data_IF_171182245142
#
_entry.id   IF_171182245142
#
_cell.length_a   1.000
_cell.length_b   1.000
_cell.length_c   1.000
_cell.angle_alpha   90.00
_cell.angle_beta   90.00
_cell.angle_gamma   90.00
#
_symmetry.space_group_name_H-M   'P 1'
#
loop_
_entity.id
_entity.type
_entity.pdbx_description
1 polymer ?
2 polymer ?
3 branched ?
4 non-polymer ?
5 water ?
#
# COMPACT_ATOMS: atom_id res chain seq x y z
N UNK A 8 -29.05 -18.24 -31.77
CA UNK A 8 -28.78 -16.81 -31.93
C UNK A 8 -28.84 -16.04 -30.61
N UNK A 9 -27.97 -15.03 -30.47
CA UNK A 9 -27.97 -14.14 -29.32
C UNK A 9 -27.86 -12.70 -29.81
N UNK A 10 -28.29 -11.77 -28.95
CA UNK A 10 -28.31 -10.34 -29.27
C UNK A 10 -27.51 -9.62 -28.19
N UNK A 11 -26.50 -8.88 -28.62
CA UNK A 11 -25.61 -8.20 -27.71
C UNK A 11 -25.34 -6.82 -28.27
N UNK A 12 -25.10 -5.82 -27.42
CA UNK A 12 -24.67 -4.52 -27.93
C UNK A 12 -23.31 -4.64 -28.58
N UNK A 13 -23.18 -3.97 -29.73
CA UNK A 13 -21.91 -3.91 -30.44
C UNK A 13 -21.09 -2.79 -29.81
N UNK A 14 -20.08 -3.16 -29.03
CA UNK A 14 -19.33 -2.14 -28.30
C UNK A 14 -18.05 -2.75 -27.77
N UNK A 15 -17.02 -1.92 -27.69
CA UNK A 15 -15.82 -2.22 -26.92
C UNK A 15 -15.60 -1.06 -25.94
N UNK A 16 -15.13 -1.37 -24.73
CA UNK A 16 -14.90 -0.33 -23.72
C UNK A 16 -13.43 0.08 -23.76
N UNK A 17 -13.14 1.20 -24.39
CA UNK A 17 -11.79 1.75 -24.47
C UNK A 17 -11.73 2.99 -23.58
N UNK A 18 -10.79 2.99 -22.64
CA UNK A 18 -10.63 4.09 -21.69
C UNK A 18 -9.14 4.36 -21.56
N UNK A 19 -8.75 5.62 -21.65
CA UNK A 19 -7.34 6.01 -21.56
C UNK A 19 -7.25 7.23 -20.68
N UNK A 20 -6.61 7.07 -19.52
CA UNK A 20 -6.47 8.16 -18.57
C UNK A 20 -5.19 8.94 -18.84
N UNK A 21 -5.27 10.25 -18.66
CA UNK A 21 -4.10 11.10 -18.78
C UNK A 21 -4.18 12.20 -17.71
N UNK A 22 -3.06 12.88 -17.50
CA UNK A 22 -2.94 13.91 -16.48
C UNK A 22 -2.09 13.53 -15.28
N UNK A 23 -1.57 12.30 -15.22
CA UNK A 23 -0.78 11.89 -14.07
C UNK A 23 0.56 12.59 -14.03
N UNK A 24 1.27 12.39 -12.92
CA UNK A 24 2.61 12.93 -12.74
C UNK A 24 2.87 13.22 -11.28
N UNK A 25 3.84 14.09 -11.03
CA UNK A 25 4.20 14.46 -9.67
C UNK A 25 3.59 15.82 -9.34
N UNK A 26 2.83 15.87 -8.25
CA UNK A 26 2.14 17.08 -7.84
C UNK A 26 2.63 17.50 -6.46
N UNK A 27 2.52 18.79 -6.18
CA UNK A 27 2.80 19.31 -4.86
C UNK A 27 1.53 19.30 -4.04
N UNK A 28 1.66 18.96 -2.76
CA UNK A 28 0.54 19.03 -1.84
C UNK A 28 -0.09 20.42 -1.87
N UNK A 29 -1.41 20.46 -1.71
CA UNK A 29 -2.17 21.69 -1.85
C UNK A 29 -2.63 22.00 -3.25
N UNK A 30 -2.02 21.39 -4.26
CA UNK A 30 -2.43 21.67 -5.63
C UNK A 30 -3.69 20.89 -5.98
N UNK A 31 -4.24 21.22 -7.15
CA UNK A 31 -5.44 20.57 -7.64
C UNK A 31 -5.06 19.52 -8.66
N UNK A 32 -5.60 18.32 -8.51
CA UNK A 32 -5.43 17.26 -9.49
C UNK A 32 -6.51 17.40 -10.56
N UNK A 33 -6.11 17.38 -11.84
CA UNK A 33 -7.06 17.35 -12.95
C UNK A 33 -6.70 16.20 -13.88
N UNK A 34 -7.55 15.18 -13.96
CA UNK A 34 -7.32 14.06 -14.84
C UNK A 34 -8.36 14.02 -15.94
N UNK A 35 -7.99 13.46 -17.08
CA UNK A 35 -8.89 13.26 -18.19
C UNK A 35 -8.95 11.78 -18.52
N UNK A 36 -10.14 11.29 -18.86
CA UNK A 36 -10.31 9.94 -19.37
C UNK A 36 -10.99 10.03 -20.73
N UNK A 37 -10.25 9.72 -21.79
CA UNK A 37 -10.77 9.66 -23.15
C UNK A 37 -11.41 8.30 -23.39
N UNK A 38 -12.69 8.28 -23.75
CA UNK A 38 -13.39 7.03 -23.97
C UNK A 38 -13.67 6.82 -25.46
N UNK A 39 -13.93 5.56 -25.81
CA UNK A 39 -14.27 5.20 -27.17
C UNK A 39 -14.86 3.80 -27.17
N UNK A 40 -15.61 3.50 -28.22
CA UNK A 40 -16.06 2.15 -28.50
C UNK A 40 -17.45 1.81 -28.01
N UNK A 41 -18.08 2.68 -27.22
CA UNK A 41 -19.38 2.43 -26.64
C UNK A 41 -20.16 3.74 -26.63
N UNK A 42 -21.47 3.65 -26.41
CA UNK A 42 -22.33 4.82 -26.52
C UNK A 42 -22.12 5.70 -25.31
N UNK A 43 -21.55 6.88 -25.54
CA UNK A 43 -21.02 7.70 -24.45
C UNK A 43 -22.14 8.31 -23.60
N UNK A 44 -23.12 8.94 -24.25
CA UNK A 44 -24.06 9.78 -23.51
C UNK A 44 -24.81 8.98 -22.46
N UNK A 45 -25.16 7.73 -22.79
CA UNK A 45 -25.97 6.86 -21.94
C UNK A 45 -25.15 6.02 -20.97
N UNK A 46 -23.84 6.29 -20.82
CA UNK A 46 -22.97 5.41 -20.07
C UNK A 46 -22.84 5.86 -18.62
N UNK A 47 -22.32 4.95 -17.81
CA UNK A 47 -22.01 5.18 -16.41
C UNK A 47 -20.51 4.99 -16.21
N UNK A 48 -19.85 6.04 -15.71
CA UNK A 48 -18.39 6.14 -15.64
C UNK A 48 -17.98 6.61 -14.24
N UNK A 49 -16.87 6.07 -13.74
CA UNK A 49 -16.39 6.35 -12.38
C UNK A 49 -14.87 6.49 -12.37
N UNK A 50 -14.35 7.02 -11.26
CA UNK A 50 -12.92 7.07 -11.00
C UNK A 50 -12.63 6.27 -9.74
N UNK A 51 -11.64 5.37 -9.82
CA UNK A 51 -11.18 4.57 -8.69
C UNK A 51 -9.70 4.82 -8.46
N UNK A 52 -9.31 4.85 -7.18
CA UNK A 52 -7.92 5.01 -6.75
C UNK A 52 -7.35 3.65 -6.31
N UNK A 53 -6.33 3.17 -7.03
CA UNK A 53 -5.64 1.93 -6.71
C UNK A 53 -4.27 2.30 -6.15
N UNK A 54 -4.19 2.39 -4.81
CA UNK A 54 -2.86 2.66 -4.27
C UNK A 54 -2.22 1.34 -3.87
N UNK A 55 -0.99 1.05 -4.30
CA UNK A 55 -0.38 -0.24 -3.96
C UNK A 55 -0.42 -0.47 -2.47
N UNK A 56 -0.85 -1.67 -2.07
CA UNK A 56 -0.97 -2.03 -0.67
C UNK A 56 -2.29 -1.69 -0.03
N UNK A 57 -3.18 -0.98 -0.73
CA UNK A 57 -4.47 -0.59 -0.17
C UNK A 57 -5.60 -1.20 -0.98
N UNK A 58 -6.80 -1.14 -0.41
CA UNK A 58 -8.00 -1.50 -1.15
C UNK A 58 -8.27 -0.46 -2.23
N UNK A 59 -8.56 -0.88 -3.47
CA UNK A 59 -9.03 0.06 -4.47
C UNK A 59 -10.23 0.81 -3.92
N UNK A 60 -10.28 2.12 -4.17
CA UNK A 60 -11.27 2.95 -3.52
C UNK A 60 -12.06 3.74 -4.55
N UNK A 61 -13.37 3.66 -4.48
CA UNK A 61 -14.21 4.54 -5.29
C UNK A 61 -14.04 5.99 -4.85
N UNK A 62 -13.90 6.89 -5.83
CA UNK A 62 -13.75 8.31 -5.56
C UNK A 62 -14.97 9.13 -5.97
N UNK A 63 -15.49 8.90 -7.17
CA UNK A 63 -16.57 9.70 -7.75
C UNK A 63 -17.03 9.02 -9.02
N UNK A 64 -18.23 9.37 -9.48
CA UNK A 64 -18.75 8.81 -10.72
C UNK A 64 -19.88 9.65 -11.24
N UNK A 65 -20.31 9.35 -12.46
CA UNK A 65 -21.37 10.16 -13.05
C UNK A 65 -21.99 9.46 -14.23
N UNK A 66 -23.24 9.85 -14.51
CA UNK A 66 -23.91 9.57 -15.77
C UNK A 66 -24.55 10.89 -16.22
N UNK A 67 -25.47 10.81 -17.17
CA UNK A 67 -26.03 12.02 -17.76
C UNK A 67 -26.99 12.73 -16.82
N UNK A 68 -27.49 12.07 -15.76
CA UNK A 68 -28.45 12.71 -14.87
C UNK A 68 -27.92 12.98 -13.47
N UNK A 69 -26.90 12.27 -13.01
CA UNK A 69 -26.48 12.38 -11.61
C UNK A 69 -24.97 12.22 -11.49
N UNK A 70 -24.43 12.75 -10.38
CA UNK A 70 -23.04 12.54 -10.01
C UNK A 70 -22.93 12.51 -8.49
N UNK A 71 -21.91 11.83 -7.99
CA UNK A 71 -21.68 11.77 -6.56
C UNK A 71 -20.17 11.67 -6.32
N UNK A 72 -19.77 11.90 -5.08
CA UNK A 72 -18.35 11.77 -4.77
C UNK A 72 -18.19 11.42 -3.31
N UNK A 73 -16.99 10.98 -2.99
CA UNK A 73 -16.66 10.52 -1.65
C UNK A 73 -16.35 11.69 -0.71
N UNK A 74 -15.88 12.82 -1.25
CA UNK A 74 -15.52 14.00 -0.46
C UNK A 74 -15.86 15.27 -1.23
N UNK A 75 -16.04 16.37 -0.49
CA UNK A 75 -16.33 17.64 -1.14
C UNK A 75 -15.27 18.10 -2.12
N UNK A 76 -13.99 17.88 -1.79
CA UNK A 76 -12.90 18.35 -2.64
C UNK A 76 -12.76 17.54 -3.95
N UNK A 77 -13.54 16.48 -4.14
CA UNK A 77 -13.45 15.58 -5.30
C UNK A 77 -14.68 15.76 -6.18
N UNK A 78 -14.48 15.96 -7.48
CA UNK A 78 -15.61 16.07 -8.41
C UNK A 78 -15.23 15.48 -9.77
N UNK A 79 -16.25 15.19 -10.56
CA UNK A 79 -16.03 14.72 -11.92
C UNK A 79 -17.00 15.44 -12.85
N UNK A 80 -16.70 15.41 -14.14
CA UNK A 80 -17.54 16.11 -15.11
C UNK A 80 -17.32 15.48 -16.47
N UNK A 81 -18.15 15.91 -17.43
CA UNK A 81 -18.28 15.28 -18.74
C UNK A 81 -18.19 16.30 -19.87
N UNK A 82 -17.55 15.90 -20.97
CA UNK A 82 -17.51 16.67 -22.21
C UNK A 82 -18.09 15.80 -23.32
N UNK A 83 -19.35 16.04 -23.68
CA UNK A 83 -20.08 15.09 -24.51
C UNK A 83 -19.60 15.06 -25.95
N UNK A 84 -19.30 16.22 -26.53
CA UNK A 84 -18.89 16.18 -27.93
C UNK A 84 -17.53 15.51 -28.12
N UNK A 85 -16.78 15.27 -27.04
CA UNK A 85 -15.48 14.65 -27.11
C UNK A 85 -15.42 13.28 -26.44
N UNK A 86 -16.53 12.81 -25.84
CA UNK A 86 -16.58 11.51 -25.18
C UNK A 86 -15.52 11.39 -24.07
N UNK A 87 -15.34 12.44 -23.29
CA UNK A 87 -14.38 12.45 -22.19
C UNK A 87 -15.09 12.67 -20.87
N UNK A 88 -14.50 12.14 -19.79
CA UNK A 88 -14.86 12.56 -18.43
C UNK A 88 -13.60 12.97 -17.71
N UNK A 89 -13.78 13.86 -16.73
CA UNK A 89 -12.69 14.47 -15.99
C UNK A 89 -12.81 14.20 -14.51
N UNK A 90 -11.67 14.26 -13.83
CA UNK A 90 -11.61 14.17 -12.38
C UNK A 90 -10.94 15.42 -11.86
N UNK A 91 -11.46 15.96 -10.76
CA UNK A 91 -10.79 17.07 -10.11
C UNK A 91 -10.72 16.80 -8.62
N UNK A 92 -9.51 16.90 -8.06
CA UNK A 92 -9.30 16.72 -6.64
C UNK A 92 -8.51 17.92 -6.16
N UNK A 93 -9.15 18.78 -5.39
CA UNK A 93 -8.48 19.93 -4.83
C UNK A 93 -7.75 19.53 -3.58
N UNK A 94 -6.74 20.35 -3.23
CA UNK A 94 -6.04 20.26 -1.95
C UNK A 94 -5.38 18.89 -1.78
N UNK A 95 -4.60 18.48 -2.78
CA UNK A 95 -3.92 17.19 -2.73
C UNK A 95 -3.04 17.07 -1.50
N UNK A 96 -3.00 15.87 -0.94
CA UNK A 96 -2.06 15.53 0.10
C UNK A 96 -1.42 14.19 -0.20
N UNK A 97 -0.54 13.77 0.72
CA UNK A 97 0.24 12.55 0.51
C UNK A 97 -0.64 11.32 0.33
N UNK A 98 -1.80 11.28 1.00
CA UNK A 98 -2.67 10.12 0.88
C UNK A 98 -3.32 10.02 -0.50
N UNK A 99 -3.25 11.05 -1.34
CA UNK A 99 -3.85 10.97 -2.66
C UNK A 99 -2.97 10.31 -3.71
N UNK A 100 -1.74 9.90 -3.35
CA UNK A 100 -0.85 9.23 -4.29
C UNK A 100 -1.37 7.85 -4.68
N UNK A 101 -1.12 7.47 -5.91
CA UNK A 101 -1.50 6.14 -6.36
C UNK A 101 -1.81 6.15 -7.84
N UNK A 102 -2.47 5.08 -8.28
CA UNK A 102 -2.83 4.90 -9.67
C UNK A 102 -4.32 5.19 -9.84
N UNK A 103 -4.63 6.23 -10.61
CA UNK A 103 -6.01 6.63 -10.84
C UNK A 103 -6.57 5.95 -12.09
N UNK A 104 -7.66 5.22 -11.93
CA UNK A 104 -8.29 4.47 -13.01
C UNK A 104 -9.66 5.06 -13.31
N UNK A 105 -9.91 5.27 -14.60
CA UNK A 105 -11.25 5.43 -15.13
C UNK A 105 -11.94 4.06 -15.21
N UNK A 106 -13.22 4.01 -14.86
CA UNK A 106 -13.95 2.74 -14.88
C UNK A 106 -15.33 2.91 -15.51
N UNK A 107 -15.79 1.88 -16.23
CA UNK A 107 -17.13 1.83 -16.79
C UNK A 107 -17.88 0.64 -16.21
N UNK A 108 -19.09 0.87 -15.75
CA UNK A 108 -19.94 -0.21 -15.29
C UNK A 108 -20.60 -0.88 -16.49
N UNK A 109 -20.49 -2.21 -16.57
CA UNK A 109 -20.93 -2.99 -17.72
C UNK A 109 -21.66 -4.23 -17.22
N UNK A 110 -22.82 -4.53 -17.79
CA UNK A 110 -23.50 -5.78 -17.50
C UNK A 110 -25.01 -5.63 -17.64
N UNK A 111 -25.72 -6.56 -17.00
CA UNK A 111 -27.18 -6.59 -17.13
C UNK A 111 -27.84 -5.42 -16.44
N UNK A 112 -27.25 -4.92 -15.35
CA UNK A 112 -27.85 -3.81 -14.63
C UNK A 112 -27.86 -4.07 -13.14
N UNK A 113 -27.62 -5.31 -12.73
CA UNK A 113 -27.75 -5.72 -11.35
C UNK A 113 -26.37 -5.94 -10.73
N UNK A 114 -26.35 -6.64 -9.60
CA UNK A 114 -25.13 -6.87 -8.82
C UNK A 114 -24.16 -7.83 -9.50
N UNK A 115 -24.49 -8.33 -10.69
CA UNK A 115 -23.53 -9.10 -11.46
C UNK A 115 -22.71 -8.23 -12.40
N UNK A 116 -22.99 -6.93 -12.45
CA UNK A 116 -22.24 -6.02 -13.31
C UNK A 116 -20.77 -6.01 -12.92
N UNK A 117 -19.91 -5.75 -13.90
CA UNK A 117 -18.50 -5.56 -13.65
C UNK A 117 -18.08 -4.13 -13.95
N UNK A 118 -16.93 -3.78 -13.39
CA UNK A 118 -16.19 -2.59 -13.77
C UNK A 118 -15.14 -3.02 -14.79
N UNK A 119 -15.06 -2.28 -15.90
CA UNK A 119 -13.95 -2.37 -16.83
C UNK A 119 -13.08 -1.17 -16.55
N UNK A 120 -11.77 -1.40 -16.42
CA UNK A 120 -10.81 -0.37 -16.06
C UNK A 120 -9.85 -0.11 -17.21
N UNK A 121 -9.36 1.13 -17.30
CA UNK A 121 -8.23 1.42 -18.17
C UNK A 121 -6.91 1.15 -17.47
N UNK A 122 -5.82 1.46 -18.16
CA UNK A 122 -4.49 1.28 -17.57
C UNK A 122 -4.28 2.19 -16.38
N UNK A 123 -4.99 3.30 -16.32
CA UNK A 123 -4.81 4.23 -15.22
C UNK A 123 -3.65 5.16 -15.50
N UNK A 124 -3.46 6.10 -14.57
CA UNK A 124 -2.37 7.05 -14.67
C UNK A 124 -1.84 7.28 -13.27
N UNK A 125 -0.53 7.42 -13.16
CA UNK A 125 0.14 7.43 -11.87
C UNK A 125 0.23 8.84 -11.31
N UNK A 126 -0.19 9.02 -10.06
CA UNK A 126 -0.08 10.31 -9.41
C UNK A 126 0.84 10.17 -8.20
N UNK A 127 1.84 11.03 -8.13
CA UNK A 127 2.75 11.13 -6.99
C UNK A 127 2.58 12.49 -6.36
N UNK A 128 2.16 12.53 -5.10
CA UNK A 128 2.05 13.78 -4.37
C UNK A 128 3.27 13.90 -3.48
N UNK A 129 3.92 15.05 -3.53
CA UNK A 129 5.09 15.29 -2.70
C UNK A 129 4.87 16.59 -1.94
N UNK A 130 5.59 16.79 -0.85
CA UNK A 130 5.37 18.00 -0.04
C UNK A 130 5.63 19.27 -0.84
N UNK A 131 4.90 20.31 -0.50
CA UNK A 131 5.13 21.58 -1.16
C UNK A 131 6.44 22.16 -0.65
N UNK A 132 7.25 22.77 -1.54
CA UNK A 132 8.52 23.32 -1.10
C UNK A 132 8.33 24.39 -0.02
N UNK A 133 9.34 24.48 0.83
CA UNK A 133 9.35 25.44 1.92
C UNK A 133 10.80 25.64 2.30
N UNK A 134 11.03 26.48 3.31
CA UNK A 134 12.39 26.89 3.61
C UNK A 134 13.27 25.67 3.90
N UNK A 135 14.52 25.69 3.44
CA UNK A 135 15.44 24.58 3.76
C UNK A 135 15.54 24.36 5.25
N UNK A 136 15.71 23.11 5.64
CA UNK A 136 15.66 22.71 7.05
C UNK A 136 16.74 21.66 7.28
N UNK A 137 17.73 21.99 8.07
CA UNK A 137 18.79 21.01 8.38
C UNK A 137 18.24 19.96 9.34
N UNK A 138 18.62 18.69 9.17
CA UNK A 138 18.15 17.65 10.09
C UNK A 138 18.93 17.66 11.40
N UNK A 139 18.33 17.02 12.39
CA UNK A 139 19.04 16.58 13.59
C UNK A 139 19.34 15.09 13.44
N UNK A 140 20.37 14.63 14.16
CA UNK A 140 20.89 13.28 13.97
C UNK A 140 21.01 12.59 15.32
N UNK A 141 20.44 11.39 15.43
CA UNK A 141 20.46 10.63 16.67
C UNK A 141 20.91 9.21 16.39
N UNK A 142 21.82 8.70 17.22
CA UNK A 142 22.22 7.30 17.16
C UNK A 142 21.39 6.49 18.14
N UNK A 143 20.94 5.31 17.71
CA UNK A 143 20.22 4.39 18.56
C UNK A 143 20.78 2.99 18.31
N UNK A 144 20.81 2.19 19.37
CA UNK A 144 21.42 0.88 19.34
C UNK A 144 20.47 -0.18 19.89
N UNK A 145 20.57 -1.38 19.35
CA UNK A 145 19.94 -2.57 19.94
C UNK A 145 20.87 -3.73 19.58
N UNK A 146 21.64 -4.19 20.56
CA UNK A 146 22.63 -5.27 20.40
C UNK A 146 23.60 -4.85 19.31
N UNK A 147 23.75 -5.61 18.21
CA UNK A 147 24.71 -5.33 17.15
C UNK A 147 24.10 -4.52 16.02
N UNK A 148 22.89 -4.03 16.20
CA UNK A 148 22.23 -3.19 15.22
C UNK A 148 22.34 -1.73 15.66
N UNK A 149 22.67 -0.86 14.72
CA UNK A 149 22.71 0.58 14.97
C UNK A 149 21.76 1.24 13.98
N UNK A 150 20.86 2.06 14.49
CA UNK A 150 20.01 2.90 13.67
C UNK A 150 20.48 4.33 13.82
N UNK A 151 20.57 5.02 12.71
CA UNK A 151 20.84 6.45 12.71
C UNK A 151 19.54 7.16 12.33
N UNK A 152 18.99 7.93 13.26
CA UNK A 152 17.70 8.59 13.07
C UNK A 152 17.93 10.02 12.64
N UNK A 153 17.33 10.41 11.52
CA UNK A 153 17.57 11.70 10.88
C UNK A 153 16.23 12.39 10.72
N UNK A 154 15.99 13.48 11.48
CA UNK A 154 14.63 14.01 11.64
C UNK A 154 14.47 15.40 11.05
N UNK A 155 13.45 15.54 10.20
CA UNK A 155 12.90 16.82 9.80
C UNK A 155 13.95 17.63 9.04
N UNK A 156 14.09 17.28 7.77
CA UNK A 156 14.93 18.03 6.85
C UNK A 156 14.14 18.29 5.58
N UNK A 157 14.57 19.31 4.86
CA UNK A 157 13.99 19.63 3.60
C UNK A 157 15.09 20.42 2.88
N UNK A 158 15.32 20.19 1.58
CA UNK A 158 14.71 19.17 0.71
C UNK A 158 15.22 17.75 1.01
N UNK A 159 14.74 16.76 0.25
CA UNK A 159 14.94 15.36 0.60
C UNK A 159 16.35 14.84 0.30
N UNK A 160 17.09 15.49 -0.60
CA UNK A 160 18.41 14.99 -0.95
C UNK A 160 19.35 15.09 0.25
N UNK A 161 19.96 13.96 0.61
CA UNK A 161 21.04 13.96 1.60
C UNK A 161 21.93 12.75 1.37
N UNK A 162 23.08 12.77 2.03
CA UNK A 162 24.02 11.66 2.01
C UNK A 162 24.29 11.28 3.45
N UNK A 163 24.23 9.98 3.74
CA UNK A 163 24.41 9.42 5.08
C UNK A 163 25.50 8.37 5.03
N UNK A 164 26.22 8.26 6.13
CA UNK A 164 27.31 7.30 6.25
C UNK A 164 27.48 6.95 7.73
N UNK A 165 27.51 5.65 8.03
CA UNK A 165 27.88 5.12 9.33
C UNK A 165 29.30 4.58 9.28
N UNK A 166 30.13 4.94 10.25
CA UNK A 166 31.52 4.54 10.26
C UNK A 166 31.96 4.18 11.66
N UNK A 167 32.86 3.19 11.75
CA UNK A 167 33.47 2.77 13.00
C UNK A 167 34.96 3.08 12.91
N UNK A 168 35.39 4.07 13.69
CA UNK A 168 36.78 4.56 13.69
C UNK A 168 37.30 4.79 12.27
N UNK A 169 36.44 5.37 11.43
CA UNK A 169 36.86 5.88 10.15
C UNK A 169 36.48 5.04 8.96
N UNK A 170 36.13 3.76 9.13
CA UNK A 170 35.81 2.93 7.98
C UNK A 170 34.33 2.54 7.97
N UNK A 171 33.76 2.51 6.76
CA UNK A 171 32.34 2.22 6.56
C UNK A 171 31.97 0.88 7.18
N UNK A 172 30.87 0.85 7.92
CA UNK A 172 30.47 -0.42 8.50
C UNK A 172 29.71 -1.20 7.44
N UNK A 173 29.51 -2.50 7.69
CA UNK A 173 28.82 -3.38 6.76
C UNK A 173 27.30 -3.22 6.87
N UNK A 174 26.62 -3.61 5.80
CA UNK A 174 25.16 -3.76 5.76
C UNK A 174 24.42 -2.46 6.05
N UNK A 175 24.96 -1.33 5.58
CA UNK A 175 24.27 -0.05 5.67
C UNK A 175 23.16 0.04 4.63
N UNK A 176 22.06 0.72 4.99
CA UNK A 176 20.92 0.92 4.10
C UNK A 176 20.01 2.02 4.66
N UNK A 177 19.45 2.83 3.76
CA UNK A 177 18.78 4.09 4.09
C UNK A 177 17.31 4.04 3.72
N UNK A 178 16.45 4.42 4.65
CA UNK A 178 15.02 4.55 4.39
C UNK A 178 14.58 5.98 4.65
N UNK A 179 13.80 6.53 3.74
CA UNK A 179 13.46 7.94 3.78
C UNK A 179 11.98 8.06 3.51
N UNK A 180 11.29 8.93 4.25
CA UNK A 180 9.85 9.09 4.04
C UNK A 180 9.42 10.50 4.40
N UNK A 181 8.41 11.03 3.72
CA UNK A 181 7.81 12.29 4.17
C UNK A 181 7.05 12.12 5.47
N UNK A 182 6.92 13.22 6.20
CA UNK A 182 6.08 13.30 7.37
C UNK A 182 4.84 14.15 7.06
N UNK A 183 3.96 14.28 8.05
CA UNK A 183 2.72 15.06 7.88
C UNK A 183 3.00 16.56 7.81
N UNK A 184 4.09 17.03 8.42
CA UNK A 184 4.44 18.44 8.40
C UNK A 184 5.10 18.89 7.09
N UNK A 185 5.19 18.03 6.08
CA UNK A 185 5.83 18.47 4.85
C UNK A 185 7.34 18.40 4.86
N UNK A 186 7.94 17.81 5.88
CA UNK A 186 9.38 17.57 5.90
C UNK A 186 9.67 16.08 5.74
N UNK A 187 10.93 15.73 5.64
CA UNK A 187 11.35 14.35 5.55
C UNK A 187 12.06 13.94 6.84
N UNK A 188 11.99 12.65 7.13
CA UNK A 188 12.81 12.04 8.15
C UNK A 188 13.30 10.71 7.57
N UNK A 189 14.32 10.14 8.19
CA UNK A 189 14.96 9.01 7.56
C UNK A 189 15.67 8.21 8.63
N UNK A 190 15.87 6.94 8.33
CA UNK A 190 16.58 6.01 9.19
C UNK A 190 17.60 5.29 8.34
N UNK A 191 18.85 5.30 8.80
CA UNK A 191 19.95 4.58 8.18
C UNK A 191 20.37 3.46 9.13
N UNK A 192 20.30 2.22 8.65
CA UNK A 192 20.53 1.03 9.47
C UNK A 192 21.89 0.44 9.15
N UNK A 193 22.60 -0.05 10.17
CA UNK A 193 23.84 -0.76 9.93
C UNK A 193 24.10 -1.76 11.04
N UNK A 194 25.14 -2.58 10.84
CA UNK A 194 25.53 -3.62 11.79
C UNK A 194 26.91 -3.31 12.35
N UNK A 195 27.02 -3.28 13.68
CA UNK A 195 28.31 -3.03 14.32
C UNK A 195 28.22 -3.53 15.76
N UNK A 196 29.34 -4.03 16.27
CA UNK A 196 29.34 -4.53 17.63
C UNK A 196 28.93 -3.45 18.62
N UNK A 197 28.20 -3.88 19.67
CA UNK A 197 27.61 -2.94 20.62
C UNK A 197 28.67 -2.12 21.35
N UNK A 198 29.93 -2.55 21.31
CA UNK A 198 31.01 -1.82 21.96
C UNK A 198 31.90 -1.06 21.00
N UNK A 199 31.62 -1.10 19.70
CA UNK A 199 32.47 -0.37 18.76
C UNK A 199 32.10 1.10 18.75
N UNK A 200 33.10 1.94 18.49
CA UNK A 200 32.85 3.36 18.27
C UNK A 200 32.09 3.53 16.95
N UNK A 201 31.04 4.32 16.97
CA UNK A 201 30.20 4.49 15.79
C UNK A 201 29.94 5.97 15.58
N UNK A 202 29.97 6.39 14.31
CA UNK A 202 29.66 7.76 13.95
C UNK A 202 28.65 7.75 12.82
N UNK A 203 27.59 8.52 12.96
CA UNK A 203 26.67 8.74 11.87
C UNK A 203 26.89 10.14 11.34
N UNK A 204 27.11 10.26 10.04
CA UNK A 204 27.49 11.53 9.46
C UNK A 204 26.55 11.84 8.30
N UNK A 205 25.93 13.02 8.33
CA UNK A 205 24.90 13.42 7.38
C UNK A 205 25.34 14.69 6.67
N UNK A 206 25.17 14.71 5.36
CA UNK A 206 25.47 15.87 4.54
C UNK A 206 24.16 16.33 3.91
N UNK A 207 23.84 17.61 4.10
CA UNK A 207 22.56 18.13 3.65
C UNK A 207 22.78 19.59 3.34
N UNK A 208 22.53 19.97 2.08
CA UNK A 208 22.73 21.35 1.60
C UNK A 208 24.13 21.85 1.90
N UNK A 209 25.11 20.98 1.71
CA UNK A 209 26.48 21.36 1.95
C UNK A 209 26.87 21.55 3.40
N UNK A 210 25.97 21.29 4.35
CA UNK A 210 26.30 21.29 5.78
C UNK A 210 26.47 19.85 6.25
N UNK A 211 27.36 19.66 7.21
CA UNK A 211 27.62 18.34 7.78
C UNK A 211 27.07 18.30 9.20
N UNK A 212 26.28 17.27 9.50
CA UNK A 212 25.71 17.04 10.82
C UNK A 212 26.06 15.62 11.21
N UNK A 213 26.26 15.40 12.50
CA UNK A 213 26.72 14.08 12.94
C UNK A 213 26.46 13.89 14.43
N UNK A 214 26.40 12.62 14.82
CA UNK A 214 26.47 12.15 16.21
C UNK A 214 27.43 10.97 16.27
N UNK A 215 28.19 10.87 17.35
CA UNK A 215 29.06 9.71 17.55
C UNK A 215 28.93 9.19 18.97
N UNK A 216 28.98 7.88 19.12
CA UNK A 216 29.13 7.24 20.40
C UNK A 216 30.59 6.80 20.49
N UNK A 217 31.38 7.49 21.29
CA UNK A 217 32.80 7.18 21.41
C UNK A 217 32.99 5.93 22.24
N UNK A 218 34.07 5.21 21.95
CA UNK A 218 34.50 4.07 22.75
C UNK A 218 35.63 4.42 23.71
N UNK A 219 36.34 5.52 23.47
CA UNK A 219 37.32 6.03 24.40
C UNK A 219 37.14 7.52 24.63
N UNK A 220 37.91 8.04 25.58
CA UNK A 220 37.87 9.46 25.93
C UNK A 220 38.13 10.38 24.73
N UNK B 2 -23.81 -1.04 8.88
CA UNK B 2 -22.59 -0.54 9.52
C UNK B 2 -21.50 -0.31 8.49
N UNK B 3 -21.80 -0.60 7.23
CA UNK B 3 -20.85 -0.44 6.15
C UNK B 3 -20.19 -1.74 5.73
N UNK B 4 -20.17 -2.02 4.44
CA UNK B 4 -19.67 -3.31 3.95
C UNK B 4 -18.15 -3.29 3.91
N UNK B 5 -17.54 -4.42 4.27
CA UNK B 5 -16.09 -4.54 4.35
C UNK B 5 -15.65 -5.96 4.04
N UNK B 6 -14.52 -6.10 3.36
CA UNK B 6 -13.99 -7.39 2.93
C UNK B 6 -12.57 -7.55 3.42
N UNK B 7 -12.26 -8.75 3.94
CA UNK B 7 -10.98 -9.06 4.55
C UNK B 7 -10.31 -10.18 3.77
N UNK B 8 -9.00 -10.03 3.51
CA UNK B 8 -8.25 -11.00 2.71
C UNK B 8 -6.96 -11.35 3.43
N UNK B 9 -6.75 -12.63 3.69
CA UNK B 9 -5.58 -13.11 4.41
C UNK B 9 -5.32 -14.54 3.94
N UNK B 10 -4.05 -14.97 3.88
CA UNK B 10 -2.83 -14.22 4.16
C UNK B 10 -2.56 -13.13 3.11
N UNK B 11 -1.59 -12.25 3.38
CA UNK B 11 -1.35 -11.13 2.46
C UNK B 11 -0.66 -11.59 1.19
N UNK B 12 -0.05 -12.76 1.18
CA UNK B 12 0.56 -13.27 -0.04
C UNK B 12 0.50 -14.79 -0.04
N UNK B 13 0.63 -15.36 -1.23
CA UNK B 13 0.72 -16.80 -1.45
C UNK B 13 1.83 -17.02 -2.48
N UNK B 14 2.86 -17.78 -2.10
CA UNK B 14 3.97 -18.07 -2.98
C UNK B 14 3.90 -19.52 -3.44
N UNK B 15 4.11 -19.75 -4.73
CA UNK B 15 3.97 -21.07 -5.29
C UNK B 15 5.00 -21.27 -6.38
N UNK B 16 5.26 -22.54 -6.69
CA UNK B 16 5.94 -22.91 -7.92
C UNK B 16 4.91 -23.25 -8.98
N UNK B 17 5.38 -23.40 -10.22
CA UNK B 17 4.47 -23.67 -11.34
C UNK B 17 3.75 -24.99 -11.13
N UNK B 18 2.58 -25.11 -11.74
CA UNK B 18 1.73 -26.30 -11.76
C UNK B 18 1.05 -26.55 -10.41
N UNK B 19 1.32 -25.74 -9.38
CA UNK B 19 0.63 -25.86 -8.11
C UNK B 19 -0.69 -25.09 -8.17
N UNK B 20 -1.34 -24.93 -7.03
CA UNK B 20 -2.61 -24.22 -6.97
C UNK B 20 -2.60 -23.31 -5.75
N UNK B 21 -3.62 -22.46 -5.64
CA UNK B 21 -3.63 -21.47 -4.58
C UNK B 21 -5.05 -21.13 -4.23
N UNK B 22 -5.34 -21.06 -2.93
CA UNK B 22 -6.66 -20.71 -2.42
C UNK B 22 -6.58 -19.35 -1.75
N UNK B 23 -7.40 -18.41 -2.22
CA UNK B 23 -7.41 -17.05 -1.71
C UNK B 23 -8.68 -16.86 -0.91
N UNK B 24 -8.56 -16.20 0.23
CA UNK B 24 -9.65 -16.03 1.17
C UNK B 24 -10.23 -14.63 1.11
N UNK B 25 -11.56 -14.54 1.25
CA UNK B 25 -12.27 -13.26 1.36
C UNK B 25 -13.31 -13.41 2.46
N UNK B 26 -13.05 -12.83 3.63
CA UNK B 26 -14.05 -12.73 4.68
C UNK B 26 -14.82 -11.43 4.46
N UNK B 27 -16.09 -11.55 4.07
CA UNK B 27 -16.95 -10.41 3.78
C UNK B 27 -17.84 -10.15 4.99
N UNK B 28 -17.83 -8.92 5.48
CA UNK B 28 -18.54 -8.52 6.69
C UNK B 28 -19.59 -7.47 6.37
N UNK B 29 -20.69 -7.51 7.12
CA UNK B 29 -21.88 -6.72 6.84
C UNK B 29 -22.26 -6.80 5.36
N UNK B 30 -22.48 -8.00 4.82
CA UNK B 30 -22.76 -8.12 3.39
C UNK B 30 -24.03 -7.38 3.01
N UNK B 31 -23.96 -6.67 1.88
CA UNK B 31 -25.11 -5.97 1.31
C UNK B 31 -25.48 -6.53 -0.05
N UNK B 32 -24.85 -7.62 -0.49
CA UNK B 32 -25.05 -8.12 -1.84
C UNK B 32 -24.87 -9.63 -1.85
N UNK B 33 -25.45 -10.26 -2.85
CA UNK B 33 -25.33 -11.71 -3.02
C UNK B 33 -24.11 -12.12 -3.82
N UNK B 34 -23.45 -11.20 -4.51
CA UNK B 34 -22.37 -11.54 -5.42
C UNK B 34 -21.03 -11.09 -4.86
N UNK B 35 -20.05 -12.00 -4.92
CA UNK B 35 -18.67 -11.71 -4.57
C UNK B 35 -17.88 -11.73 -5.87
N UNK B 36 -17.16 -10.63 -6.15
CA UNK B 36 -16.42 -10.44 -7.39
C UNK B 36 -14.93 -10.57 -7.13
N UNK B 37 -14.20 -11.16 -8.09
CA UNK B 37 -12.76 -11.39 -7.96
C UNK B 37 -12.05 -10.69 -9.11
N UNK B 38 -11.28 -9.66 -8.78
CA UNK B 38 -10.51 -8.88 -9.74
C UNK B 38 -9.03 -9.21 -9.59
N UNK B 39 -8.28 -9.04 -10.69
CA UNK B 39 -6.85 -9.24 -10.69
C UNK B 39 -6.17 -8.00 -11.21
N UNK B 40 -5.05 -7.66 -10.59
CA UNK B 40 -4.23 -6.53 -10.98
C UNK B 40 -2.81 -7.01 -11.27
N UNK B 41 -2.27 -6.65 -12.45
CA UNK B 41 -0.90 -6.97 -12.80
C UNK B 41 -0.24 -5.71 -13.32
N UNK B 42 1.04 -5.54 -12.99
CA UNK B 42 1.83 -4.39 -13.37
C UNK B 42 1.69 -4.06 -14.85
N UNK B 43 1.35 -2.82 -15.15
CA UNK B 43 1.25 -2.39 -16.53
C UNK B 43 0.02 -2.90 -17.28
N UNK B 44 -0.85 -3.68 -16.65
CA UNK B 44 -2.09 -4.11 -17.25
C UNK B 44 -3.27 -3.42 -16.57
N UNK B 45 -4.39 -3.36 -17.29
CA UNK B 45 -5.62 -2.90 -16.66
C UNK B 45 -6.10 -3.94 -15.67
N UNK B 46 -6.45 -3.56 -14.44
CA UNK B 46 -7.13 -4.52 -13.56
C UNK B 46 -8.41 -5.01 -14.23
N UNK B 47 -8.76 -6.26 -13.98
CA UNK B 47 -9.92 -6.82 -14.65
C UNK B 47 -10.57 -7.85 -13.76
N UNK B 48 -11.85 -8.08 -14.01
CA UNK B 48 -12.56 -9.08 -13.24
C UNK B 48 -12.32 -10.45 -13.85
N UNK B 49 -12.09 -11.44 -13.00
CA UNK B 49 -11.92 -12.82 -13.45
C UNK B 49 -13.21 -13.62 -13.42
N UNK B 50 -14.02 -13.45 -12.37
CA UNK B 50 -15.24 -14.23 -12.20
C UNK B 50 -16.12 -13.52 -11.18
N UNK B 51 -17.38 -13.95 -11.12
CA UNK B 51 -18.31 -13.49 -10.09
C UNK B 51 -19.00 -14.71 -9.50
N UNK B 52 -19.22 -14.68 -8.19
CA UNK B 52 -19.75 -15.81 -7.45
C UNK B 52 -21.00 -15.37 -6.72
N UNK B 53 -22.08 -16.13 -6.89
CA UNK B 53 -23.33 -15.92 -6.18
C UNK B 53 -23.30 -16.76 -4.90
N UNK B 54 -23.28 -16.10 -3.75
CA UNK B 54 -23.22 -16.84 -2.50
C UNK B 54 -24.45 -17.73 -2.32
N UNK B 55 -25.64 -17.18 -2.56
CA UNK B 55 -26.87 -17.94 -2.39
C UNK B 55 -26.89 -19.16 -3.31
N UNK B 56 -26.92 -18.92 -4.63
CA UNK B 56 -26.90 -20.03 -5.58
C UNK B 56 -25.59 -20.82 -5.56
N UNK B 57 -24.61 -20.42 -4.76
CA UNK B 57 -23.31 -21.11 -4.65
C UNK B 57 -22.74 -21.42 -6.03
N UNK B 58 -22.70 -20.39 -6.88
CA UNK B 58 -22.41 -20.56 -8.30
C UNK B 58 -21.28 -19.63 -8.71
N UNK B 59 -20.26 -20.17 -9.37
CA UNK B 59 -19.07 -19.42 -9.77
C UNK B 59 -19.04 -19.28 -11.30
N UNK B 60 -19.14 -18.04 -11.77
CA UNK B 60 -19.28 -17.72 -13.19
C UNK B 60 -18.04 -16.98 -13.69
N UNK B 61 -17.17 -17.64 -14.46
CA UNK B 61 -15.98 -16.94 -14.98
C UNK B 61 -16.34 -15.98 -16.11
N UNK B 62 -15.57 -14.92 -16.21
CA UNK B 62 -15.70 -13.95 -17.28
C UNK B 62 -15.01 -14.49 -18.53
N UNK B 63 -15.27 -13.92 -19.70
CA UNK B 63 -14.65 -14.44 -20.92
C UNK B 63 -13.14 -14.39 -20.83
N UNK B 64 -12.50 -15.42 -21.41
CA UNK B 64 -11.07 -15.59 -21.31
C UNK B 64 -10.62 -16.46 -20.17
N UNK B 65 -11.47 -16.67 -19.17
CA UNK B 65 -11.10 -17.43 -17.99
C UNK B 65 -11.93 -18.70 -17.94
N UNK B 66 -11.26 -19.84 -17.77
CA UNK B 66 -11.90 -21.14 -17.73
C UNK B 66 -12.24 -21.51 -16.30
N UNK B 67 -13.39 -22.16 -16.11
CA UNK B 67 -13.72 -22.68 -14.79
C UNK B 67 -12.72 -23.71 -14.30
N UNK B 68 -11.97 -24.34 -15.22
CA UNK B 68 -10.85 -25.19 -14.83
C UNK B 68 -9.71 -24.39 -14.22
N UNK B 69 -9.57 -23.12 -14.60
CA UNK B 69 -8.46 -22.29 -14.19
C UNK B 69 -8.75 -21.50 -12.92
N UNK B 70 -9.93 -20.88 -12.82
CA UNK B 70 -10.34 -20.12 -11.64
C UNK B 70 -11.76 -20.51 -11.28
N UNK B 71 -12.02 -20.64 -9.98
CA UNK B 71 -13.29 -21.15 -9.50
C UNK B 71 -13.47 -20.66 -8.06
N UNK B 72 -14.61 -20.05 -7.77
CA UNK B 72 -14.94 -19.64 -6.41
C UNK B 72 -15.93 -20.62 -5.78
N UNK B 73 -15.76 -20.85 -4.47
CA UNK B 73 -16.67 -21.71 -3.72
C UNK B 73 -16.82 -21.15 -2.31
N UNK B 74 -17.61 -21.84 -1.48
CA UNK B 74 -17.90 -21.40 -0.11
C UNK B 74 -16.89 -21.97 0.88
N UNK B 75 -16.68 -21.26 1.99
CA UNK B 75 -15.74 -21.68 3.01
C UNK B 75 -16.30 -21.48 4.40
N UNK B 76 -15.51 -21.87 5.40
CA UNK B 76 -15.93 -21.77 6.79
C UNK B 76 -16.19 -20.30 7.15
N UNK B 77 -17.27 -20.08 7.91
CA UNK B 77 -17.69 -18.75 8.39
C UNK B 77 -18.15 -17.85 7.24
N UNK B 78 -18.91 -18.42 6.31
CA UNK B 78 -19.49 -17.68 5.18
C UNK B 78 -18.42 -16.96 4.37
N UNK B 79 -17.25 -17.60 4.26
CA UNK B 79 -16.10 -17.06 3.54
C UNK B 79 -16.11 -17.52 2.10
N UNK B 80 -15.92 -16.58 1.17
CA UNK B 80 -15.71 -16.94 -0.22
C UNK B 80 -14.22 -17.15 -0.49
N UNK B 81 -13.91 -18.20 -1.25
CA UNK B 81 -12.55 -18.59 -1.57
C UNK B 81 -12.38 -18.71 -3.07
N UNK B 82 -11.26 -18.22 -3.59
CA UNK B 82 -10.90 -18.34 -4.99
C UNK B 82 -9.76 -19.32 -5.14
N UNK B 83 -9.95 -20.34 -5.98
CA UNK B 83 -8.89 -21.30 -6.29
C UNK B 83 -8.38 -21.04 -7.69
N UNK B 84 -7.06 -20.89 -7.80
CA UNK B 84 -6.39 -20.69 -9.08
C UNK B 84 -5.54 -21.93 -9.31
N UNK B 85 -5.90 -22.72 -10.32
CA UNK B 85 -5.24 -24.00 -10.56
C UNK B 85 -4.07 -23.84 -11.53
N UNK B 86 -3.22 -24.87 -11.55
CA UNK B 86 -2.16 -25.04 -12.53
C UNK B 86 -1.40 -23.74 -12.73
N UNK B 87 -0.90 -23.22 -11.61
CA UNK B 87 -0.26 -21.92 -11.59
C UNK B 87 0.88 -21.83 -12.60
N UNK B 88 0.95 -20.69 -13.28
CA UNK B 88 2.06 -20.30 -14.15
C UNK B 88 2.57 -18.94 -13.69
N UNK B 89 3.80 -18.62 -14.07
CA UNK B 89 4.38 -17.34 -13.66
C UNK B 89 3.47 -16.21 -14.09
N UNK B 90 2.84 -16.35 -15.25
CA UNK B 90 1.96 -15.31 -15.78
C UNK B 90 0.72 -15.09 -14.92
N UNK B 91 0.48 -15.91 -13.90
CA UNK B 91 -0.63 -15.71 -12.98
C UNK B 91 -0.30 -14.77 -11.83
N UNK B 92 0.97 -14.46 -11.59
CA UNK B 92 1.34 -13.57 -10.48
C UNK B 92 0.62 -12.23 -10.60
N UNK B 93 0.20 -11.70 -9.47
CA UNK B 93 -0.40 -10.38 -9.40
C UNK B 93 -1.19 -10.27 -8.11
N UNK B 94 -1.90 -9.15 -7.97
CA UNK B 94 -2.72 -8.92 -6.79
C UNK B 94 -4.17 -9.23 -7.10
N UNK B 95 -4.78 -10.09 -6.27
CA UNK B 95 -6.15 -10.54 -6.44
C UNK B 95 -7.02 -9.90 -5.36
N UNK B 96 -8.03 -9.16 -5.79
CA UNK B 96 -8.94 -8.47 -4.88
C UNK B 96 -10.32 -9.07 -5.00
N UNK B 97 -10.94 -9.37 -3.86
CA UNK B 97 -12.38 -9.60 -3.90
C UNK B 97 -13.10 -8.27 -3.76
N UNK B 98 -14.32 -8.22 -4.27
CA UNK B 98 -15.06 -6.97 -4.30
C UNK B 98 -16.54 -7.26 -4.12
N UNK B 99 -17.28 -6.22 -3.73
CA UNK B 99 -18.74 -6.32 -3.63
C UNK B 99 -19.39 -5.00 -3.98
N UNK B 100 -20.47 -5.07 -4.75
CA UNK B 100 -21.31 -3.91 -4.98
C UNK B 100 -22.00 -3.49 -3.69
N UNK B 101 -22.04 -2.17 -3.46
CA UNK B 101 -22.83 -1.55 -2.37
C UNK B 101 -23.51 -0.31 -2.96
N UNK B 102 -24.61 -0.54 -3.67
CA UNK B 102 -25.26 0.53 -4.40
C UNK B 102 -24.54 0.82 -5.69
N UNK B 103 -24.37 2.10 -6.02
CA UNK B 103 -23.60 2.46 -7.19
C UNK B 103 -22.10 2.41 -6.94
N UNK B 104 -21.67 1.95 -5.75
CA UNK B 104 -20.28 1.96 -5.34
C UNK B 104 -19.80 0.53 -5.16
N UNK B 105 -18.63 0.21 -5.72
CA UNK B 105 -18.03 -1.09 -5.54
C UNK B 105 -16.93 -0.99 -4.49
N UNK B 106 -16.98 -1.89 -3.50
CA UNK B 106 -16.03 -1.93 -2.40
C UNK B 106 -15.13 -3.14 -2.58
N UNK B 107 -13.83 -2.94 -2.37
CA UNK B 107 -12.80 -3.92 -2.66
C UNK B 107 -12.05 -4.31 -1.39
N UNK B 108 -11.71 -5.58 -1.31
CA UNK B 108 -10.73 -6.01 -0.34
C UNK B 108 -9.36 -5.42 -0.62
N UNK B 109 -8.49 -5.58 0.35
CA UNK B 109 -7.14 -5.07 0.27
C UNK B 109 -6.25 -5.89 -0.67
N UNK B 110 -6.65 -7.11 -1.02
CA UNK B 110 -5.91 -7.89 -1.97
C UNK B 110 -4.89 -8.86 -1.37
N UNK B 111 -4.76 -10.03 -1.98
CA UNK B 111 -3.67 -10.95 -1.67
C UNK B 111 -2.76 -11.08 -2.88
N UNK B 112 -1.46 -11.05 -2.65
CA UNK B 112 -0.52 -11.13 -3.76
C UNK B 112 -0.15 -12.58 -4.02
N UNK B 113 -0.47 -13.05 -5.22
CA UNK B 113 -0.08 -14.37 -5.68
C UNK B 113 1.27 -14.26 -6.36
N UNK B 114 2.24 -15.02 -5.90
CA UNK B 114 3.59 -15.02 -6.47
C UNK B 114 3.86 -16.42 -6.98
N UNK B 115 4.03 -16.55 -8.29
CA UNK B 115 4.39 -17.82 -8.89
C UNK B 115 5.79 -17.67 -9.44
N UNK B 116 6.67 -18.57 -9.03
CA UNK B 116 8.06 -18.51 -9.48
C UNK B 116 8.52 -19.89 -9.90
N UNK B 117 9.45 -19.92 -10.84
CA UNK B 117 10.03 -21.17 -11.28
C UNK B 117 11.30 -21.51 -10.51
N UNK B 118 11.73 -20.68 -9.56
CA UNK B 118 12.89 -20.95 -8.74
C UNK B 118 12.49 -21.61 -7.42
N UNK B 119 13.36 -22.48 -6.92
CA UNK B 119 13.15 -22.99 -5.56
C UNK B 119 13.16 -21.83 -4.58
N UNK B 120 12.35 -21.93 -3.54
CA UNK B 120 12.26 -20.88 -2.53
C UNK B 120 11.91 -21.52 -1.20
N UNK B 121 12.18 -20.79 -0.12
CA UNK B 121 11.72 -21.15 1.21
C UNK B 121 11.20 -19.88 1.86
N UNK B 122 10.01 -19.95 2.46
CA UNK B 122 9.48 -18.82 3.19
C UNK B 122 10.30 -18.59 4.45
N UNK B 123 10.46 -17.32 4.82
CA UNK B 123 11.25 -16.95 5.99
C UNK B 123 10.52 -15.82 6.69
N UNK B 124 10.31 -15.92 7.99
CA UNK B 124 9.52 -14.91 8.71
C UNK B 124 10.38 -13.70 9.06
N UNK B 125 9.77 -12.53 9.18
CA UNK B 125 10.53 -11.37 9.66
C UNK B 125 11.18 -11.62 11.01
N UNK B 126 12.41 -11.13 11.16
CA UNK B 126 13.07 -11.04 12.46
C UNK B 126 13.02 -9.59 12.94
N UNK B 127 12.16 -9.25 13.90
CA UNK B 127 12.03 -7.84 14.30
C UNK B 127 13.14 -7.38 15.23
N UNK B 128 13.54 -6.11 15.05
CA UNK B 128 14.50 -5.44 15.91
C UNK B 128 13.94 -4.07 16.25
N UNK B 129 13.82 -3.78 17.54
CA UNK B 129 13.19 -2.56 18.03
C UNK B 129 14.23 -1.61 18.58
N UNK B 130 14.07 -0.33 18.27
CA UNK B 130 14.87 0.74 18.84
C UNK B 130 13.91 1.71 19.53
N UNK B 131 14.23 2.11 20.74
CA UNK B 131 13.29 2.93 21.48
C UNK B 131 13.76 4.37 21.56
N UNK B 132 12.84 5.31 21.85
CA UNK B 132 13.24 6.72 21.91
C UNK B 132 14.45 6.92 22.81
N UNK B 133 15.38 7.76 22.37
CA UNK B 133 16.54 8.12 23.15
C UNK B 133 16.32 9.45 23.88
N UNK B 134 17.00 9.59 25.02
CA UNK B 134 16.90 10.80 25.83
C UNK B 134 17.30 12.01 25.02
N UNK B 135 18.41 11.91 24.29
CA UNK B 135 18.87 13.01 23.47
C UNK B 135 17.80 13.47 22.47
N UNK B 136 17.11 12.52 21.84
CA UNK B 136 16.03 12.91 20.93
C UNK B 136 14.95 13.68 21.66
N UNK B 137 14.54 13.18 22.84
CA UNK B 137 13.49 13.86 23.60
C UNK B 137 13.98 15.23 24.04
N UNK B 138 15.24 15.32 24.46
CA UNK B 138 15.80 16.60 24.87
C UNK B 138 15.82 17.60 23.71
N UNK B 139 16.18 17.16 22.51
CA UNK B 139 16.32 18.11 21.41
C UNK B 139 15.00 18.37 20.69
N UNK B 140 14.05 17.43 20.68
CA UNK B 140 12.88 17.60 19.83
C UNK B 140 11.56 17.49 20.58
N UNK B 141 11.57 17.29 21.90
CA UNK B 141 10.32 17.14 22.64
C UNK B 141 9.43 16.08 22.04
N UNK B 142 10.03 15.06 21.46
CA UNK B 142 9.30 13.97 20.85
C UNK B 142 10.24 12.78 20.73
N UNK B 143 9.66 11.61 20.51
CA UNK B 143 10.44 10.39 20.53
C UNK B 143 10.04 9.46 19.42
N UNK B 144 11.02 8.76 18.85
CA UNK B 144 10.79 7.91 17.68
C UNK B 144 11.01 6.44 18.05
N UNK B 145 9.97 5.64 17.86
CA UNK B 145 10.06 4.19 17.94
C UNK B 145 10.40 3.68 16.55
N UNK B 146 11.28 2.71 16.50
CA UNK B 146 11.74 2.18 15.22
C UNK B 146 11.59 0.66 15.30
N UNK B 147 10.94 0.07 14.30
CA UNK B 147 11.00 -1.37 14.16
C UNK B 147 11.58 -1.73 12.80
N UNK B 148 12.71 -2.44 12.82
CA UNK B 148 13.31 -3.05 11.64
C UNK B 148 12.88 -4.52 11.56
N UNK B 149 12.31 -4.91 10.44
CA UNK B 149 11.99 -6.30 10.18
C UNK B 149 12.99 -6.83 9.16
N UNK B 150 13.71 -7.88 9.49
CA UNK B 150 14.73 -8.30 8.52
C UNK B 150 14.62 -9.76 8.13
N UNK B 151 15.23 -10.03 6.99
CA UNK B 151 15.50 -11.38 6.51
C UNK B 151 14.22 -12.19 6.29
N UNK B 152 13.21 -11.56 5.67
CA UNK B 152 11.99 -12.29 5.35
C UNK B 152 11.90 -12.58 3.86
N UNK B 153 11.05 -13.56 3.52
CA UNK B 153 10.74 -13.92 2.15
C UNK B 153 9.35 -14.54 2.17
N UNK B 154 8.45 -14.13 1.27
CA UNK B 154 8.63 -13.20 0.15
C UNK B 154 8.72 -11.71 0.56
N UNK B 155 8.90 -10.82 -0.42
CA UNK B 155 9.03 -9.38 -0.20
C UNK B 155 7.68 -8.68 0.00
N UNK B 156 6.79 -9.26 0.79
CA UNK B 156 5.48 -8.70 1.07
C UNK B 156 5.29 -8.72 2.58
N UNK B 157 4.90 -7.58 3.15
CA UNK B 157 4.72 -7.49 4.59
C UNK B 157 3.83 -6.29 4.87
N UNK B 158 3.11 -6.36 5.98
CA UNK B 158 2.18 -5.31 6.40
C UNK B 158 2.45 -5.05 7.87
N UNK B 159 2.65 -3.77 8.23
CA UNK B 159 2.99 -3.38 9.58
C UNK B 159 2.15 -2.17 9.96
N UNK B 160 1.81 -2.07 11.25
CA UNK B 160 1.03 -0.94 11.73
C UNK B 160 1.25 -0.76 13.23
N UNK B 161 1.09 0.47 13.67
CA UNK B 161 1.21 0.87 15.07
C UNK B 161 -0.14 1.34 15.57
N UNK B 162 -0.53 0.87 16.76
CA UNK B 162 -1.74 1.35 17.42
C UNK B 162 -1.41 1.79 18.83
N UNK B 163 -2.19 2.72 19.36
CA UNK B 163 -2.10 3.03 20.78
C UNK B 163 -3.32 2.46 21.48
N UNK B 164 -3.12 2.03 22.73
CA UNK B 164 -4.21 1.43 23.49
C UNK B 164 -5.35 2.44 23.64
N UNK B 165 -6.57 1.99 23.34
CA UNK B 165 -7.73 2.84 23.39
C UNK B 165 -8.16 3.37 22.03
N UNK B 166 -7.24 3.45 21.09
CA UNK B 166 -7.54 3.82 19.71
C UNK B 166 -7.42 2.57 18.85
N UNK B 167 -8.13 2.57 17.73
CA UNK B 167 -8.08 1.44 16.80
C UNK B 167 -7.79 1.87 15.37
N UNK B 168 -7.66 3.18 15.11
CA UNK B 168 -7.07 3.69 13.87
C UNK B 168 -5.55 3.53 13.92
N UNK B 169 -4.93 2.86 12.94
CA UNK B 169 -3.47 2.88 12.85
C UNK B 169 -2.94 4.32 12.97
N UNK B 170 -1.81 4.46 13.63
CA UNK B 170 -1.16 5.75 13.76
C UNK B 170 -0.38 6.10 12.50
N UNK B 171 -0.09 7.39 12.36
CA UNK B 171 0.58 7.90 11.16
C UNK B 171 2.08 7.65 11.31
N UNK B 172 2.48 6.41 10.99
CA UNK B 172 3.88 6.02 11.01
C UNK B 172 4.52 6.24 9.64
N UNK B 173 5.85 6.31 9.61
CA UNK B 173 6.58 6.34 8.36
C UNK B 173 7.05 4.93 8.02
N UNK B 174 6.99 4.57 6.75
CA UNK B 174 7.40 3.24 6.30
C UNK B 174 8.45 3.37 5.21
N UNK B 175 9.57 2.70 5.37
CA UNK B 175 10.55 2.64 4.32
C UNK B 175 10.16 1.62 3.25
N UNK B 176 10.90 1.62 2.15
CA UNK B 176 10.63 0.66 1.09
C UNK B 176 11.03 -0.74 1.56
N UNK B 177 10.50 -1.75 0.88
CA UNK B 177 10.97 -3.11 1.11
C UNK B 177 12.23 -3.30 0.28
N UNK B 178 13.34 -3.58 0.95
CA UNK B 178 14.65 -3.62 0.30
C UNK B 178 15.24 -5.01 0.40
N UNK B 179 15.99 -5.40 -0.61
CA UNK B 179 16.63 -6.68 -0.60
C UNK B 179 16.54 -7.32 -1.96
N UNK B 180 16.73 -8.62 -1.96
CA UNK B 180 16.72 -9.38 -3.20
C UNK B 180 16.95 -10.83 -2.87
N UNK B 181 16.87 -11.66 -3.90
CA UNK B 181 17.09 -13.08 -3.70
C UNK B 181 16.09 -13.60 -2.69
N UNK B 182 16.59 -14.18 -1.60
CA UNK B 182 15.72 -14.80 -0.60
C UNK B 182 15.70 -14.02 0.72
N UNK B 183 16.06 -12.74 0.70
CA UNK B 183 16.12 -12.01 1.97
C UNK B 183 15.74 -10.55 1.74
N UNK B 184 14.60 -10.13 2.28
CA UNK B 184 14.16 -8.75 2.21
C UNK B 184 13.98 -8.19 3.62
N UNK B 185 13.97 -6.86 3.72
CA UNK B 185 13.77 -6.22 5.00
C UNK B 185 12.98 -4.92 4.82
N UNK B 186 12.46 -4.40 5.93
CA UNK B 186 11.76 -3.12 5.89
C UNK B 186 11.79 -2.50 7.28
N UNK B 187 12.03 -1.20 7.34
CA UNK B 187 11.99 -0.47 8.61
C UNK B 187 10.76 0.43 8.61
N UNK B 188 10.09 0.51 9.75
CA UNK B 188 9.10 1.57 9.94
C UNK B 188 9.37 2.27 11.26
N UNK B 189 8.84 3.48 11.40
CA UNK B 189 9.14 4.22 12.62
C UNK B 189 8.01 5.20 12.93
N UNK B 190 7.87 5.50 14.21
CA UNK B 190 6.75 6.28 14.72
C UNK B 190 7.28 7.37 15.64
N UNK B 191 7.14 8.61 15.20
CA UNK B 191 7.51 9.78 15.98
C UNK B 191 6.27 10.35 16.65
N UNK B 192 6.31 10.49 17.98
CA UNK B 192 5.16 10.93 18.75
C UNK B 192 5.57 12.02 19.72
N UNK B 193 4.60 12.89 20.08
CA UNK B 193 4.81 13.93 21.07
C UNK B 193 4.98 13.35 22.47
N UNK B 194 5.57 14.16 23.36
CA UNK B 194 6.00 13.69 24.68
C UNK B 194 4.84 13.11 25.49
N UNK B 195 3.65 13.72 25.39
CA UNK B 195 2.50 13.18 26.10
C UNK B 195 2.26 11.73 25.71
N UNK B 196 2.34 11.43 24.41
CA UNK B 196 2.12 10.07 23.95
C UNK B 196 3.27 9.13 24.31
N UNK B 197 4.41 9.68 24.77
CA UNK B 197 5.53 8.84 25.17
C UNK B 197 5.24 8.05 26.43
N UNK B 198 4.25 8.46 27.22
CA UNK B 198 3.85 7.72 28.40
C UNK B 198 2.78 6.67 28.11
N UNK B 199 2.02 6.83 27.03
CA UNK B 199 0.96 5.89 26.69
C UNK B 199 1.53 4.59 26.14
N UNK B 200 0.69 3.56 26.18
CA UNK B 200 1.08 2.23 25.73
C UNK B 200 0.77 2.05 24.25
N UNK B 201 1.69 1.42 23.54
CA UNK B 201 1.59 1.22 22.11
C UNK B 201 1.60 -0.26 21.79
N UNK B 202 0.98 -0.64 20.67
CA UNK B 202 1.11 -1.98 20.14
C UNK B 202 1.59 -1.92 18.69
N UNK B 203 2.54 -2.78 18.35
CA UNK B 203 3.10 -2.89 17.02
C UNK B 203 2.69 -4.24 16.43
N UNK B 204 2.19 -4.24 15.20
CA UNK B 204 1.71 -5.43 14.53
C UNK B 204 2.42 -5.65 13.20
N UNK B 205 2.62 -6.92 12.83
CA UNK B 205 2.98 -7.21 11.45
C UNK B 205 2.35 -8.52 10.99
N UNK B 206 2.11 -8.61 9.68
CA UNK B 206 1.61 -9.80 9.03
C UNK B 206 2.59 -10.21 7.93
N UNK B 207 2.68 -11.52 7.72
CA UNK B 207 3.60 -12.06 6.73
C UNK B 207 3.15 -13.47 6.40
N UNK B 208 3.43 -13.89 5.17
CA UNK B 208 2.94 -15.18 4.70
C UNK B 208 3.51 -16.33 5.53
N UNK B 209 4.72 -16.18 6.07
CA UNK B 209 5.27 -17.27 6.86
C UNK B 209 4.65 -17.36 8.24
N UNK B 210 3.87 -16.37 8.64
CA UNK B 210 3.07 -16.40 9.86
C UNK B 210 1.67 -16.92 9.62
N UNK B 211 1.33 -17.28 8.39
CA UNK B 211 -0.06 -17.56 8.07
C UNK B 211 -0.91 -16.32 8.24
N UNK B 212 -2.14 -16.51 8.69
CA UNK B 212 -3.09 -15.41 8.73
C UNK B 212 -2.94 -14.53 9.96
N UNK B 213 -2.53 -15.08 11.10
CA UNK B 213 -2.57 -14.34 12.37
C UNK B 213 -1.44 -13.32 12.43
N UNK B 214 -1.73 -12.06 12.74
CA UNK B 214 -0.65 -11.09 13.01
C UNK B 214 0.19 -11.49 14.20
N UNK B 215 1.46 -11.10 14.16
CA UNK B 215 2.32 -11.00 15.34
C UNK B 215 2.16 -9.61 15.95
N UNK B 216 2.16 -9.54 17.27
CA UNK B 216 1.94 -8.27 17.97
C UNK B 216 2.94 -8.10 19.09
N UNK B 217 3.49 -6.90 19.23
CA UNK B 217 4.38 -6.54 20.32
C UNK B 217 3.80 -5.38 21.11
N UNK B 218 3.97 -5.44 22.42
CA UNK B 218 3.55 -4.38 23.32
C UNK B 218 4.75 -3.51 23.66
N UNK B 219 4.55 -2.20 23.64
CA UNK B 219 5.56 -1.24 24.08
C UNK B 219 4.95 -0.41 25.21
N UNK B 220 5.53 -0.51 26.40
CA UNK B 220 4.89 0.05 27.58
C UNK B 220 5.95 0.54 28.55
N UNK B 221 5.51 1.34 29.54
CA UNK B 221 6.42 2.05 30.42
C UNK B 221 7.17 1.10 31.35
N UNK B 222 6.44 0.42 32.24
CA UNK B 222 6.95 -0.59 33.19
C UNK B 222 8.44 -0.48 33.54
#
# INVERSE_FOLDING_TARGET
NFGPGTELTVLPLEKTLLTESGGGTYQAGKTLSLKCQTSGFQFKTSQLDWYLWTPGHAPLWLTGLNSSSTDATEGRITSSREDNKNQIFLQIEDLGLRDSGQYHCARRVGNGDDTDKLVFGLGTRVIVEPRPAAPLSPSVFLVRDQDAVACLIRNFYPKELHVSLTSSGTLISAQSLSLAPTASGTYSAIHIGRVGENDAITCSVKHLGKEIHMSHQAGSLVPR
ETGVALEQRPISITRNAKQSASLNCKILNPVSDYVHWYRSQEGRAPERLLVYSRSKSESVPDPGFSADKVRAYKGKDDTCRLIVSDLQVSDSGVYHCASWDGRVKVFGEGTRLIVTESAFKKKPPKPIFFLPTSEEIKQKQSGTYICLLEDFFPNVVKTYWKEDGNSQPLDAQFGPITGGGNSYSQVSWLTVKEDVLRKNLTYFYQHEDLGMEPKAFSISSVREKGSLVPR
#
